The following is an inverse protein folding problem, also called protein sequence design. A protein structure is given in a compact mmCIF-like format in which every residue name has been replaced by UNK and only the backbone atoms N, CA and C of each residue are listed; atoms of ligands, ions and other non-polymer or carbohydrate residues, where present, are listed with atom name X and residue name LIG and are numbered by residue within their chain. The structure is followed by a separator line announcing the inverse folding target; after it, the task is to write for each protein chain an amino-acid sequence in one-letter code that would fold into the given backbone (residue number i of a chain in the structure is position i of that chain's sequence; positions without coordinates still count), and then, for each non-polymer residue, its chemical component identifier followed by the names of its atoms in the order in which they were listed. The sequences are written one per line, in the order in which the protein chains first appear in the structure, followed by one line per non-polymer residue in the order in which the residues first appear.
data_IF_435206360236
#
_entry.id   IF_435206360236
#
_cell.length_a   1.000
_cell.length_b   1.000
_cell.length_c   1.000
_cell.angle_alpha   90.00
_cell.angle_beta   90.00
_cell.angle_gamma   90.00
#
_symmetry.space_group_name_H-M   'P 1'
#
loop_
_entity.id
_entity.type
_entity.pdbx_description
1 polymer ?
#
# COMPACT_ATOMS: atom_id res chain seq x y z
N UNK A 1 16.96 1.42 -2.09
CA UNK A 1 15.89 0.82 -1.93
C UNK A 1 15.50 2.80 -1.56
N UNK A 2 14.30 3.12 -2.28
CA UNK A 2 14.10 4.74 -2.22
C UNK A 2 13.21 4.92 -1.51
N UNK A 3 12.42 6.07 -1.02
CA UNK A 3 10.90 6.63 -0.20
C UNK A 3 10.39 6.81 -2.10
N UNK A 4 10.53 6.63 -3.29
CA UNK A 4 10.20 6.59 -4.72
C UNK A 4 9.50 5.70 -4.77
N UNK A 5 10.40 4.18 -4.58
CA UNK A 5 10.00 2.84 -4.84
C UNK A 5 9.18 2.52 -3.79
N UNK A 6 9.00 3.04 -2.19
CA UNK A 6 8.06 2.68 -1.54
C UNK A 6 6.79 3.07 -2.30
N UNK A 7 6.58 4.37 -2.20
CA UNK A 7 5.65 4.92 -2.66
C UNK A 7 4.78 4.36 -3.86
N UNK A 8 5.96 4.60 -4.94
CA UNK A 8 5.52 3.43 -5.79
C UNK A 8 4.59 1.80 -5.87
N UNK A 9 4.97 1.45 -4.44
CA UNK A 9 4.37 0.02 -4.40
C UNK A 9 3.27 0.24 -3.92
N UNK A 10 2.79 1.72 -3.12
CA UNK A 10 1.45 1.59 -2.31
C UNK A 10 0.67 1.93 -3.99
N UNK A 11 1.44 2.75 -4.99
CA UNK A 11 0.25 3.46 -5.81
C UNK A 11 -0.09 2.39 -6.83
N UNK A 12 1.26 0.57 -7.02
CA UNK A 12 0.81 -0.63 -7.54
C UNK A 12 -0.19 -0.98 -6.75
N UNK A 13 -0.53 -1.04 -5.76
CA UNK A 13 -1.69 -1.67 -4.92
C UNK A 13 -2.39 -0.87 -5.20
N UNK A 14 -3.10 0.17 -4.99
CA UNK A 14 -4.02 1.14 -5.60
C UNK A 14 -4.36 0.08 -6.43
N UNK A 15 -3.58 0.27 -7.60
CA UNK A 15 -3.86 -0.21 -9.00
C UNK A 15 -4.58 -1.42 -9.21
N UNK A 16 -3.74 -2.10 -8.71
CA UNK A 16 -4.20 -3.87 -8.82
C UNK A 16 -5.13 -3.76 -7.82
N UNK A 17 -5.42 -3.37 -7.02
CA UNK A 17 -6.71 -3.59 -5.82
C UNK A 17 -8.11 -2.89 -6.94
N UNK A 18 -8.13 -1.77 -7.46
CA UNK A 18 -8.98 -1.13 -8.16
C UNK A 18 -9.22 -2.36 -9.63
N UNK A 19 -8.18 -2.97 -10.01
CA UNK A 19 -8.38 -3.86 -11.04
C UNK A 19 -9.43 -4.98 -11.27
N UNK A 20 -9.34 -5.30 -9.83
CA UNK A 20 -9.70 -6.50 -9.20
C UNK A 20 -11.25 -6.11 -8.80
N UNK A 21 -11.26 -5.41 -7.96
CA UNK A 21 -12.52 -4.84 -7.64
C UNK A 21 -13.77 -4.53 -8.68
N UNK A 22 -13.36 -4.69 -9.99
CA UNK A 22 -13.76 -4.03 -11.07
C UNK A 22 -14.46 -5.59 -11.69
N UNK A 23 -12.52 -6.38 -11.57
CA UNK A 23 -13.57 -8.03 -12.24
C UNK A 23 -13.98 -8.89 -11.74
N UNK A 24 -13.68 -8.74 -9.75
CA UNK A 24 -14.26 -9.68 -8.89
C UNK A 24 -15.91 -9.68 -9.43
N UNK A 25 -16.39 -11.31 -9.41
CA UNK A 25 -18.06 -11.15 -9.22
C UNK A 25 -18.31 -11.15 -7.71
N UNK A 26 -17.42 -11.60 -6.73
CA UNK A 26 -17.79 -11.38 -5.22
C UNK A 26 -18.17 -9.79 -5.16
N UNK A 27 -19.27 -9.17 -4.39
CA UNK A 27 -19.80 -8.51 -4.05
C UNK A 27 -18.85 -8.33 -2.33
N UNK A 28 -18.56 -8.99 -1.95
CA UNK A 28 -17.87 -8.96 -0.42
C UNK A 28 -16.61 -7.97 -0.84
N UNK A 29 -15.74 -8.69 -1.56
CA UNK A 29 -14.39 -8.48 -2.31
C UNK A 29 -14.27 -6.80 -2.98
N UNK A 30 -15.12 -6.94 -3.96
CA UNK A 30 -15.23 -5.75 -4.49
C UNK A 30 -15.50 -4.47 -3.46
N UNK A 31 -16.20 -4.80 -2.43
CA UNK A 31 -16.57 -3.88 -1.41
C UNK A 31 -15.38 -3.36 -0.53
N UNK A 32 -14.80 -4.34 0.10
CA UNK A 32 -13.37 -4.59 0.55
C UNK A 32 -11.96 -3.45 -0.37
N UNK A 33 -12.14 -4.66 -1.40
CA UNK A 33 -10.97 -3.64 -2.38
C UNK A 33 -11.32 -1.95 -2.83
N UNK A 34 -12.84 -1.61 -2.43
CA UNK A 34 -13.02 -0.41 -2.94
C UNK A 34 -12.54 0.45 -1.48
N UNK A 35 -12.69 -0.17 -0.11
CA UNK A 35 -12.28 0.51 0.61
C UNK A 35 -10.70 0.53 0.35
N UNK A 36 -10.11 -0.14 0.77
CA UNK A 36 -8.54 -0.22 0.13
C UNK A 36 -7.79 0.38 -0.18
N UNK A 37 -8.31 0.36 -1.95
CA UNK A 37 -8.03 1.79 -2.87
C UNK A 37 -8.01 2.73 -2.86
N UNK A 38 -9.32 3.38 -2.19
CA UNK A 38 -9.62 4.69 -1.35
C UNK A 38 -8.56 4.82 -0.09
N UNK A 39 -8.21 4.48 0.38
CA UNK A 39 -7.65 4.84 1.84
C UNK A 39 -5.86 4.48 1.23
N UNK A 40 -5.57 3.40 0.94
CA UNK A 40 -3.97 3.45 0.21
C UNK A 40 -3.70 4.74 -0.11
N UNK A 41 -4.30 5.30 -1.14
CA UNK A 41 -4.05 6.69 -1.89
C UNK A 41 -3.60 7.93 -0.62
N UNK A 42 -4.69 7.79 0.06
CA UNK A 42 -4.85 8.58 1.26
C UNK A 42 -3.72 8.27 2.09
N UNK A 43 -3.14 7.65 2.58
CA UNK A 43 -1.70 7.13 3.09
C UNK A 43 -0.60 7.72 2.57
N UNK A 44 -0.99 6.68 0.96
CA UNK A 44 0.59 7.31 0.24
C UNK A 44 1.02 8.97 0.18
N UNK A 45 -0.31 9.70 0.28
CA UNK A 45 -0.34 10.76 0.13
C UNK A 45 0.83 11.34 1.41
N UNK A 46 -0.07 11.10 2.54
CA UNK A 46 0.00 11.83 3.68
C UNK A 46 1.45 11.24 4.16
N UNK A 47 2.23 9.96 4.11
CA UNK A 47 3.22 9.34 4.20
C UNK A 47 4.86 10.76 2.96
N UNK A 48 4.51 10.71 1.88
CA UNK A 48 4.57 11.30 1.07
C UNK A 48 4.95 12.69 1.69
N UNK A 49 3.79 13.78 2.11
CA UNK A 49 3.76 15.02 2.16
C UNK A 49 4.88 15.28 3.73
N UNK A 50 4.58 14.11 4.45
CA UNK A 50 5.28 14.54 5.72
C UNK A 50 7.03 14.03 5.51
N UNK A 51 7.02 13.19 4.80
CA UNK A 51 8.04 12.62 4.42
C UNK A 51 9.44 13.49 3.60
N UNK A 52 8.81 14.55 2.84
CA UNK A 52 9.05 15.76 2.12
C UNK A 52 9.55 16.65 2.99
N UNK A 53 8.75 17.08 4.38
CA UNK A 53 8.42 17.89 4.72
C UNK A 53 10.04 17.25 5.92
N UNK A 54 9.93 16.41 6.37
CA UNK A 54 11.42 15.77 7.45
C UNK A 54 12.53 16.05 6.64
N UNK A 55 12.57 15.30 5.04
CA UNK A 55 13.70 14.84 4.77
C UNK A 55 13.98 15.81 3.24
N UNK A 56 12.91 16.37 2.89
CA UNK A 56 13.11 17.33 1.01
C UNK A 56 12.40 16.30 0.21
N UNK A 57 12.33 17.37 -0.96
CA UNK A 57 11.63 16.28 -2.70
C UNK A 57 12.32 15.30 -2.39
N UNK A 58 11.22 14.36 -2.54
CA UNK A 58 11.40 12.86 -3.18
C UNK A 58 11.75 12.73 -5.10
N UNK A 59 11.42 13.50 -5.67
CA UNK A 59 11.53 13.86 -7.04
C UNK A 59 10.03 12.44 -7.49
N UNK A 60 9.68 12.39 -8.84
CA UNK A 60 9.54 11.33 -9.18
C UNK A 60 9.22 10.06 -9.10
N UNK A 61 7.88 10.01 -8.52
CA UNK A 61 7.76 8.23 -8.03
C UNK A 61 7.78 7.15 -9.43
N UNK A 62 8.79 6.21 -8.42
CA UNK A 62 8.86 5.36 -9.38
C UNK A 62 7.55 4.42 -9.65
N UNK A 63 7.35 4.90 -10.85
CA UNK A 63 6.28 4.14 -11.26
C UNK A 63 5.90 2.44 -11.93
N UNK A 64 5.42 1.35 -11.50
CA UNK A 64 5.66 -0.04 -11.62
C UNK A 64 4.58 -0.46 -12.05
N UNK A 65 4.43 -1.86 -13.13
CA UNK A 65 3.97 -2.37 -13.38
C UNK A 65 3.52 -3.46 -12.70
N UNK A 66 2.55 -4.11 -12.58
CA UNK A 66 2.19 -5.65 -12.05
C UNK A 66 2.73 -6.77 -13.20
N UNK A 67 3.02 -7.29 -12.54
CA UNK A 67 2.49 -8.75 -13.51
C UNK A 67 1.13 -9.36 -13.48
N UNK A 68 0.40 -9.97 -14.27
CA UNK A 68 -1.17 -10.33 -14.12
C UNK A 68 -1.48 -11.51 -13.26
N UNK A 69 -1.69 -10.87 -12.04
CA UNK A 69 -1.95 -11.76 -10.64
C UNK A 69 -3.37 -12.53 -10.58
N UNK A 70 -3.39 -13.72 -10.32
CA UNK A 70 -4.97 -14.24 -10.36
C UNK A 70 -5.27 -14.20 -8.74
N UNK A 71 -4.69 -13.66 -7.64
CA UNK A 71 -4.88 -14.33 -6.33
C UNK A 71 -4.18 -12.57 -5.36
N UNK A 72 -5.54 -12.19 -5.25
CA UNK A 72 -5.00 -11.02 -4.65
C UNK A 72 -4.47 -10.31 -3.46
N UNK A 73 -5.14 -11.76 -2.76
CA UNK A 73 -4.65 -11.78 -1.30
C UNK A 73 -2.79 -12.55 -0.88
N UNK A 74 -2.54 -13.08 -1.85
CA UNK A 74 -0.90 -13.37 -2.29
C UNK A 74 -0.39 -12.22 -2.75
N UNK A 75 -1.03 -11.34 -3.57
CA UNK A 75 -0.62 -9.63 -4.20
C UNK A 75 -0.34 -8.87 -3.12
N UNK A 76 -0.96 -9.09 -2.34
CA UNK A 76 -1.17 -8.08 -0.88
C UNK A 76 -0.46 -8.25 0.31
N UNK A 77 -0.23 -9.50 0.81
CA UNK A 77 0.61 -10.33 1.32
C UNK A 77 1.85 -10.27 1.39
N UNK A 78 2.26 -10.45 -0.23
CA UNK A 78 3.95 -10.29 -0.85
C UNK A 78 4.36 -8.70 -0.30
N UNK A 79 2.97 -8.01 -0.47
CA UNK A 79 3.57 -6.61 -0.69
C UNK A 79 3.97 -5.94 0.70
N UNK A 80 3.06 -7.13 1.24
CA UNK A 80 3.64 -6.64 3.23
C UNK A 80 4.91 -6.88 3.78
N UNK A 81 5.45 -7.86 3.04
CA UNK A 81 6.46 -8.47 2.63
C UNK A 81 7.51 -7.60 2.60
N UNK A 82 7.48 -6.96 1.33
CA UNK A 82 8.09 -5.87 0.63
C UNK A 82 8.32 -4.75 1.44
N UNK A 83 6.93 -4.26 2.04
CA UNK A 83 6.84 -2.63 2.48
C UNK A 83 7.67 -2.66 3.77
N UNK A 84 7.69 -4.08 4.66
CA UNK A 84 8.45 -4.17 5.96
C UNK A 84 9.80 -4.39 6.12
N UNK A 85 10.09 -4.84 4.59
CA UNK A 85 11.63 -5.08 4.39
C UNK A 85 12.20 -3.61 4.15
N UNK A 86 11.40 -2.52 3.44
CA UNK A 86 11.68 -1.24 2.88
C UNK A 86 11.84 -0.11 3.87
N UNK A 87 10.83 -0.32 4.89
CA UNK A 87 10.41 0.72 5.92
C UNK A 87 11.40 1.70 6.48
N UNK A 88 12.36 0.35 7.16
CA UNK A 88 13.78 0.78 7.83
C UNK A 88 14.81 1.49 7.19
N UNK A 89 14.63 1.03 5.68
CA UNK A 89 15.94 1.62 5.00
C UNK A 89 15.37 2.79 4.27
N UNK A 90 14.02 3.32 4.27
CA UNK A 90 13.65 4.21 3.83
C UNK A 90 13.47 5.35 4.55
N UNK A 91 13.10 5.44 6.05
CA UNK A 91 12.53 6.28 7.14
C UNK A 91 13.59 5.56 8.71
N UNK A 92 14.37 6.33 8.96
CA UNK A 92 15.04 6.45 10.47
C UNK A 92 13.63 5.92 11.07
N UNK A 93 14.46 4.24 11.96
CA UNK A 93 13.83 4.05 12.79
C UNK A 93 13.00 4.96 14.16
N UNK A 94 13.78 5.94 14.21
CA UNK A 94 13.63 6.89 15.08
C UNK A 94 12.84 8.28 14.90
N UNK A 95 12.26 8.32 13.56
CA UNK A 95 11.51 8.69 12.96
C UNK A 95 9.90 8.24 13.41
N UNK A 96 9.74 8.69 14.58
CA UNK A 96 8.26 7.99 14.62
C UNK A 96 7.23 8.40 13.87
N UNK A 97 6.82 10.15 13.77
CA UNK A 97 5.54 10.73 13.00
C UNK A 97 5.61 9.29 11.45
N UNK A 98 6.71 9.25 11.25
CA UNK A 98 6.86 8.65 9.69
C UNK A 98 6.38 7.16 10.02
N UNK A 99 6.73 6.46 10.82
CA UNK A 99 7.11 5.00 11.02
C UNK A 99 5.33 4.84 11.64
N UNK A 100 4.97 6.03 12.47
CA UNK A 100 3.36 5.79 12.63
C UNK A 100 2.29 5.84 11.50
N UNK A 101 2.81 6.15 10.78
CA UNK A 101 2.22 6.16 8.68
C UNK A 101 2.51 5.46 8.06
N UNK A 102 3.50 4.08 8.45
CA UNK A 102 3.53 3.50 7.72
C UNK A 102 3.15 2.50 8.68
N UNK A 103 2.72 2.29 10.15
CA UNK A 103 1.56 1.48 10.78
C UNK A 103 0.44 1.60 10.61
N UNK A 104 0.14 2.63 10.04
CA UNK A 104 -1.40 3.27 9.44
C UNK A 104 -1.50 1.97 8.03
N UNK A 105 -0.85 2.12 7.26
CA UNK A 105 -0.50 1.68 6.19
C UNK A 105 -1.13 -0.15 6.61
N UNK A 106 0.22 -0.40 7.53
CA UNK A 106 -0.05 -2.14 7.33
C UNK A 106 -0.93 -2.24 8.24
N UNK A 107 -1.68 -1.22 9.00
CA UNK A 107 -3.19 -1.59 9.56
C UNK A 107 -4.32 -1.54 8.77
N UNK A 108 -4.11 -0.91 7.51
CA UNK A 108 -4.83 -0.74 6.25
C UNK A 108 -4.68 -2.34 5.63
N UNK A 109 -3.68 -2.53 5.31
CA UNK A 109 -3.41 -3.41 4.60
C UNK A 109 -4.46 -5.22 5.22
N UNK A 110 -3.94 -5.07 6.49
CA UNK A 110 -4.29 -6.45 7.60
C UNK A 110 -5.98 -6.11 7.69
N UNK A 111 -6.35 -5.14 7.67
CA UNK A 111 -7.98 -5.10 8.17
C UNK A 111 -8.30 -5.49 6.80
N UNK A 112 -8.06 -5.10 5.36
CA UNK A 112 -8.37 -6.01 3.99
C UNK A 112 -8.22 -7.11 3.78
N UNK A 113 -6.72 -7.61 4.26
CA UNK A 113 -6.48 -9.15 4.49
C UNK A 113 -7.66 -9.87 5.10
N UNK A 114 -7.72 -9.31 6.40
CA UNK A 114 -9.13 -10.33 7.13
C UNK A 114 -10.39 -10.15 6.39
N UNK A 115 -11.04 -9.12 6.08
CA UNK A 115 -12.32 -8.93 5.11
C UNK A 115 -12.47 -10.54 3.69
N UNK A 116 -11.00 -10.56 3.35
CA UNK A 116 -10.74 -11.09 1.46
C UNK A 116 -10.82 -12.47 2.23
N UNK A 117 -10.59 -12.90 3.52
CA UNK A 117 -9.78 -14.10 4.04
C UNK A 117 -10.88 -14.63 4.22
N UNK A 118 -11.48 -13.92 5.33
CA UNK A 118 -12.63 -14.40 6.57
C UNK A 118 -14.25 -13.67 5.76
N UNK A 119 -14.51 -12.71 4.94
CA UNK A 119 -15.79 -12.53 4.99
C UNK A 119 -16.17 -13.00 3.51
N UNK A 120 -17.60 -13.51 3.36
CA UNK A 120 -17.77 -13.93 1.87
C UNK A 120 -18.26 -12.69 1.24
#
# INVERSE_FOLDING_TARGET
MSCANFIGTLFLARDVAHSTHLNTRSFAKHSALNTFYDEVIELADKFAEAYQGKYGLIGPISLMSAKKTNNIVEFLEGQVDELEEMRYKVVDKECTPLQNIIDEIFGLYYSTLYKLKFLA
#
